data_IF_639576090611
#
_entry.id   IF_639576090611
#
_cell.length_a   1.000
_cell.length_b   1.000
_cell.length_c   1.000
_cell.angle_alpha   90.00
_cell.angle_beta   90.00
_cell.angle_gamma   90.00
#
_symmetry.space_group_name_H-M   'P 1'
#
loop_
_entity.id
_entity.type
_entity.pdbx_description
1 polymer ?
#
# COMPACT_ATOMS: atom_id res chain seq x y z
N UNK A 1 -0.46 40.23 25.96
CA UNK A 1 -0.86 40.26 24.14
C UNK A 1 0.27 39.95 23.92
N UNK A 2 0.04 38.68 22.85
CA UNK A 2 0.69 37.70 22.34
C UNK A 2 1.28 38.91 20.61
N UNK A 3 2.67 38.84 20.81
CA UNK A 3 3.35 39.55 19.60
C UNK A 3 3.54 37.89 18.59
N UNK A 4 3.87 38.05 17.40
CA UNK A 4 4.16 37.25 16.15
C UNK A 4 5.89 37.29 16.42
N UNK A 5 6.63 36.46 16.59
CA UNK A 5 8.18 36.10 15.87
C UNK A 5 9.07 36.17 16.92
N UNK A 6 8.03 36.36 18.40
CA UNK A 6 9.11 36.82 19.45
C UNK A 6 9.43 35.24 20.58
N UNK A 7 8.48 34.16 20.28
CA UNK A 7 8.51 33.62 20.73
C UNK A 7 9.55 31.85 19.65
N UNK A 8 10.24 31.18 20.69
CA UNK A 8 10.71 30.01 19.71
C UNK A 8 9.60 29.19 19.04
N UNK A 9 9.48 28.56 18.19
CA UNK A 9 8.90 27.86 17.13
C UNK A 9 7.43 28.34 17.06
N UNK A 10 7.35 29.49 17.29
CA UNK A 10 6.10 30.36 17.14
C UNK A 10 5.82 30.42 15.62
N UNK A 11 6.92 30.36 14.79
CA UNK A 11 7.24 30.47 13.04
C UNK A 11 5.60 29.79 12.58
N UNK A 12 5.61 28.32 13.14
CA UNK A 12 4.27 27.95 12.21
C UNK A 12 2.74 28.30 12.83
N UNK A 13 2.80 29.29 13.27
CA UNK A 13 1.47 29.51 13.94
C UNK A 13 1.05 31.31 13.60
N UNK A 14 2.30 32.05 13.83
CA UNK A 14 2.32 33.49 13.27
C UNK A 14 1.12 34.00 12.13
N UNK A 15 1.10 32.90 11.52
CA UNK A 15 0.12 33.51 10.03
C UNK A 15 -1.25 32.86 10.50
N UNK A 16 -1.62 32.46 11.71
CA UNK A 16 -3.33 31.41 11.78
C UNK A 16 -3.99 32.61 12.39
N UNK A 17 -4.70 33.32 12.19
CA UNK A 17 -5.72 34.39 12.62
C UNK A 17 -6.34 33.77 14.36
N UNK A 18 -6.81 32.34 13.75
CA UNK A 18 -7.62 31.57 14.81
C UNK A 18 -6.60 31.46 16.20
N UNK A 19 -5.39 31.30 15.79
CA UNK A 19 -4.30 30.99 16.33
C UNK A 19 -3.96 32.39 17.51
N UNK A 20 -4.00 33.65 16.88
CA UNK A 20 -3.64 34.94 17.68
C UNK A 20 -4.65 34.98 18.28
N UNK A 21 -6.10 34.62 18.26
CA UNK A 21 -7.25 35.31 18.76
C UNK A 21 -7.78 34.39 20.06
N UNK A 22 -7.15 32.93 19.68
CA UNK A 22 -7.71 32.06 20.99
C UNK A 22 -6.13 32.00 22.17
N UNK A 23 -5.04 32.81 21.64
CA UNK A 23 -3.82 32.17 22.51
C UNK A 23 -4.03 33.65 23.86
N UNK A 24 -4.60 34.71 24.29
CA UNK A 24 -4.53 35.13 24.68
C UNK A 24 -5.87 35.05 25.91
N UNK A 25 -7.05 34.74 25.26
CA UNK A 25 -7.82 33.77 25.85
C UNK A 25 -7.62 32.78 26.55
N UNK A 26 -6.66 31.75 26.30
CA UNK A 26 -6.37 30.54 26.70
C UNK A 26 -5.57 30.88 27.88
N UNK A 27 -4.71 31.74 27.52
CA UNK A 27 -3.53 32.11 28.56
C UNK A 27 -4.11 32.60 29.87
N UNK A 28 -5.37 33.69 29.27
CA UNK A 28 -6.10 34.36 30.63
C UNK A 28 -7.12 33.12 31.48
N UNK A 29 -7.61 32.37 30.97
CA UNK A 29 -7.84 30.91 31.63
C UNK A 29 -7.13 29.56 32.22
N UNK A 30 -6.28 29.61 31.88
CA UNK A 30 -4.91 29.05 32.03
C UNK A 30 -4.51 29.85 33.75
N UNK A 31 -4.14 30.68 33.73
CA UNK A 31 -3.93 31.66 34.74
C UNK A 31 -5.43 31.94 35.50
N UNK A 32 -6.19 31.73 35.59
CA UNK A 32 -7.82 31.39 36.34
C UNK A 32 -7.64 30.08 37.01
N UNK A 33 -7.50 28.94 36.33
CA UNK A 33 -7.53 27.94 36.35
C UNK A 33 -6.49 27.50 37.67
N UNK A 34 -5.28 28.55 37.47
CA UNK A 34 -3.82 28.21 38.75
C UNK A 34 -4.27 29.03 39.58
N UNK A 35 -5.02 30.03 40.10
CA UNK A 35 -5.21 30.65 40.76
C UNK A 35 -5.97 31.90 40.80
N UNK A 36 -5.51 32.39 39.81
CA UNK A 36 -5.89 34.22 39.73
C UNK A 36 -6.95 34.31 39.74
N UNK A 37 -7.67 35.43 40.37
CA UNK A 37 -6.92 36.70 40.67
C UNK A 37 -6.77 36.49 42.44
N UNK A 38 -7.33 35.51 43.10
CA UNK A 38 -7.33 35.44 44.25
C UNK A 38 -5.87 35.14 44.85
N UNK A 39 -4.94 34.59 44.18
CA UNK A 39 -3.25 34.35 44.70
C UNK A 39 -3.00 34.73 43.27
N UNK A 40 -1.47 35.35 42.80
CA UNK A 40 -0.72 36.06 41.83
C UNK A 40 0.11 34.64 41.56
N UNK A 41 -0.28 34.27 40.24
CA UNK A 41 0.01 33.23 39.62
C UNK A 41 1.64 33.39 39.09
N UNK A 42 2.43 32.89 39.29
CA UNK A 42 3.90 33.26 39.31
C UNK A 42 4.61 33.33 37.91
N UNK A 43 3.73 32.94 37.02
CA UNK A 43 4.03 32.57 35.93
C UNK A 43 3.74 33.59 34.66
N UNK A 44 4.83 33.91 33.74
CA UNK A 44 5.08 35.01 32.80
C UNK A 44 4.03 34.74 32.11
N UNK A 45 3.25 35.78 30.89
CA UNK A 45 2.35 35.56 29.54
C UNK A 45 2.96 34.72 28.43
N UNK A 46 4.41 34.74 28.60
CA UNK A 46 5.43 34.10 27.52
C UNK A 46 5.39 32.35 27.61
N UNK A 47 5.57 32.54 29.23
CA UNK A 47 5.89 30.86 29.49
C UNK A 47 4.29 30.06 29.65
N UNK A 48 3.35 30.41 29.44
CA UNK A 48 1.91 30.31 28.99
C UNK A 48 1.99 29.77 27.31
N UNK A 49 1.77 30.79 27.04
CA UNK A 49 2.24 31.10 25.58
C UNK A 49 3.30 29.87 24.70
N UNK A 50 4.26 29.77 25.26
CA UNK A 50 5.37 28.58 25.06
C UNK A 50 4.66 27.09 25.31
N UNK A 51 3.87 26.99 26.23
CA UNK A 51 3.22 25.70 26.90
C UNK A 51 2.43 25.57 26.04
N UNK A 52 1.26 26.50 26.08
CA UNK A 52 0.41 26.24 24.50
C UNK A 52 1.21 26.41 23.30
N UNK A 53 2.39 26.46 22.66
CA UNK A 53 2.88 26.21 21.34
C UNK A 53 3.07 24.42 21.48
N UNK A 54 3.97 24.48 22.76
CA UNK A 54 4.71 23.16 23.15
C UNK A 54 3.21 21.88 22.73
N UNK A 55 2.11 22.26 23.61
CA UNK A 55 1.03 21.22 23.51
C UNK A 55 0.36 21.56 22.25
N UNK A 56 0.56 22.09 21.14
CA UNK A 56 -0.38 21.84 20.00
C UNK A 56 0.90 21.00 19.22
N UNK A 57 2.29 21.47 19.08
CA UNK A 57 3.51 20.59 18.38
C UNK A 57 3.28 18.89 18.88
N UNK A 58 3.35 18.71 20.17
CA UNK A 58 2.66 17.26 20.38
C UNK A 58 1.59 16.89 19.92
N UNK A 59 0.17 17.45 20.29
CA UNK A 59 -0.89 17.23 19.23
C UNK A 59 -0.72 16.58 17.87
N UNK A 60 0.34 17.68 17.18
CA UNK A 60 0.02 17.55 15.89
C UNK A 60 0.82 16.30 15.80
N UNK A 61 1.95 15.87 16.33
CA UNK A 61 3.27 14.90 16.22
C UNK A 61 2.46 13.72 16.40
N UNK A 62 1.45 13.56 17.46
CA UNK A 62 0.88 12.13 17.44
C UNK A 62 0.03 11.87 16.46
N UNK A 63 -0.93 13.24 16.01
CA UNK A 63 -1.75 12.34 14.64
C UNK A 63 -0.62 12.52 13.45
N UNK A 64 0.04 13.10 13.48
CA UNK A 64 0.83 13.05 12.12
C UNK A 64 1.59 11.39 12.39
N UNK A 65 1.86 10.62 13.25
CA UNK A 65 2.72 9.73 14.07
C UNK A 65 1.57 8.37 13.64
N UNK A 66 0.38 8.57 13.68
CA UNK A 66 -0.70 8.14 13.78
C UNK A 66 -1.10 7.42 11.99
N UNK A 67 -1.41 8.87 11.68
CA UNK A 67 -1.73 8.72 10.21
C UNK A 67 -0.65 7.96 9.44
N UNK A 68 0.20 8.68 9.70
CA UNK A 68 1.69 8.20 8.99
C UNK A 68 1.72 6.30 9.18
N UNK A 69 1.32 5.90 10.15
CA UNK A 69 1.52 4.85 10.44
C UNK A 69 0.09 3.97 9.78
N UNK A 70 -1.11 4.63 9.79
CA UNK A 70 -2.03 4.03 8.41
C UNK A 70 -2.16 4.50 7.03
N UNK A 71 -0.82 5.05 6.49
CA UNK A 71 -0.85 5.67 5.20
C UNK A 71 0.67 5.09 4.90
N UNK A 72 1.83 5.43 5.92
CA UNK A 72 3.11 4.49 4.99
C UNK A 72 3.26 3.73 3.69
N UNK A 73 1.93 2.77 3.94
CA UNK A 73 2.20 1.09 2.66
C UNK A 73 1.84 2.22 1.19
N UNK A 74 1.01 3.65 1.36
CA UNK A 74 0.82 3.91 -0.09
C UNK A 74 1.34 5.49 -0.15
N UNK A 75 2.25 6.10 0.87
CA UNK A 75 3.49 6.87 0.30
C UNK A 75 4.99 5.88 0.13
N UNK A 76 5.12 4.89 0.29
CA UNK A 76 6.43 4.15 -0.07
C UNK A 76 6.47 4.33 -1.45
N UNK A 77 7.84 4.42 -2.16
CA UNK A 77 8.64 4.74 -2.63
C UNK A 77 8.08 5.85 -3.98
N UNK A 78 6.75 7.13 -3.29
CA UNK A 78 6.32 8.64 -3.74
C UNK A 78 7.76 9.53 -3.60
N UNK A 79 7.88 10.00 -5.12
CA UNK A 79 9.11 10.90 -4.91
C UNK A 79 8.96 12.10 -3.64
N UNK A 80 9.99 12.31 -2.82
CA UNK A 80 10.03 13.65 -2.05
C UNK A 80 10.29 14.84 -2.32
N UNK A 81 9.33 15.22 -2.72
CA UNK A 81 9.34 16.76 -2.85
C UNK A 81 9.29 17.92 -2.33
N UNK A 82 8.85 17.74 -1.18
CA UNK A 82 8.30 18.43 -0.20
C UNK A 82 8.02 17.59 0.77
N UNK A 83 8.67 17.88 2.58
CA UNK A 83 8.38 17.21 4.29
C UNK A 83 7.20 17.70 3.95
N UNK A 84 5.66 18.81 3.80
CA UNK A 84 5.19 19.25 4.33
C UNK A 84 3.91 19.78 3.05
N UNK A 85 2.81 19.28 3.31
CA UNK A 85 1.71 19.66 2.59
C UNK A 85 0.83 18.52 2.93
N UNK A 86 0.98 17.62 2.92
CA UNK A 86 -0.03 16.11 3.22
C UNK A 86 -0.77 16.03 4.47
N UNK A 87 -0.09 16.30 5.37
CA UNK A 87 -0.73 16.34 6.83
C UNK A 87 -2.36 16.27 7.10
N UNK A 88 -2.88 16.84 6.23
CA UNK A 88 -4.33 17.37 6.27
C UNK A 88 -5.23 16.81 4.91
N UNK A 89 -4.37 15.98 4.25
CA UNK A 89 -5.07 15.59 2.96
C UNK A 89 -5.50 14.72 2.51
N UNK A 90 -6.91 14.14 2.41
CA UNK A 90 -7.38 12.36 2.27
C UNK A 90 -6.36 11.73 1.41
N UNK A 91 -5.78 10.38 2.17
CA UNK A 91 -4.61 9.94 1.36
C UNK A 91 -5.56 9.31 -0.47
N UNK A 92 -5.04 9.35 -0.90
CA UNK A 92 -5.88 8.74 -2.28
C UNK A 92 -5.06 7.01 -2.29
N UNK A 93 -5.61 6.34 -1.62
CA UNK A 93 -5.10 4.95 -1.65
C UNK A 93 -4.97 4.12 -2.84
N UNK A 94 -3.30 4.95 -3.23
CA UNK A 94 -3.23 4.80 -4.55
C UNK A 94 -2.32 3.22 -4.23
N UNK A 95 -3.04 2.04 -4.62
CA UNK A 95 -1.95 0.72 -4.81
C UNK A 95 -1.09 0.51 -5.30
N UNK A 96 -0.34 1.66 -6.11
CA UNK A 96 0.81 1.93 -6.74
C UNK A 96 1.98 0.67 -6.41
N UNK A 97 2.12 0.88 -4.63
CA UNK A 97 3.01 -0.36 -4.14
C UNK A 97 2.64 -1.74 -4.63
N UNK A 98 1.60 -2.23 -4.39
CA UNK A 98 0.49 -3.18 -4.16
C UNK A 98 0.93 -3.85 -6.26
N UNK A 99 0.39 -2.72 -6.98
CA UNK A 99 0.11 -2.80 -8.22
C UNK A 99 2.03 -3.13 -8.53
N UNK A 100 2.81 -2.37 -8.26
CA UNK A 100 4.69 -2.85 -8.88
C UNK A 100 5.14 -4.50 -7.76
N UNK A 101 4.67 -4.61 -6.64
CA UNK A 101 4.69 -5.88 -6.24
C UNK A 101 4.28 -7.03 -7.61
N UNK A 102 3.09 -6.71 -7.22
CA UNK A 102 2.21 -7.72 -8.09
C UNK A 102 2.57 -8.07 -9.80
N UNK A 103 2.78 -6.64 -10.09
CA UNK A 103 3.50 -6.66 -11.67
C UNK A 103 4.68 -7.59 -11.66
N UNK A 104 6.03 -7.85 -10.74
CA UNK A 104 6.70 -8.88 -10.45
C UNK A 104 6.34 -9.93 -10.70
N UNK A 105 5.22 -10.49 -10.28
CA UNK A 105 4.28 -11.92 -10.69
C UNK A 105 3.99 -12.26 -11.60
N UNK A 106 3.52 -10.98 -11.91
CA UNK A 106 2.48 -10.92 -13.10
C UNK A 106 3.78 -11.06 -14.31
N UNK A 107 5.01 -10.61 -14.17
CA UNK A 107 5.76 -10.61 -15.35
C UNK A 107 6.13 -12.07 -15.19
N UNK A 108 6.51 -12.53 -14.02
CA UNK A 108 7.25 -14.12 -14.12
C UNK A 108 6.47 -14.89 -14.78
N UNK A 109 4.85 -14.93 -14.66
CA UNK A 109 4.00 -15.45 -15.39
C UNK A 109 3.58 -15.29 -16.58
N UNK A 110 4.42 -14.17 -17.19
CA UNK A 110 4.59 -13.97 -19.05
C UNK A 110 3.42 -13.08 -18.93
N UNK A 111 2.41 -12.76 -18.04
CA UNK A 111 1.23 -12.29 -18.70
C UNK A 111 1.53 -10.51 -18.01
N UNK A 112 1.58 -9.50 -18.79
CA UNK A 112 1.57 -7.88 -18.94
C UNK A 112 3.58 -7.63 -18.33
N UNK A 113 3.60 -6.50 -17.60
CA UNK A 113 4.89 -5.94 -17.62
C UNK A 113 5.49 -5.12 -18.78
N UNK A 114 6.63 -4.35 -18.35
CA UNK A 114 7.48 -3.58 -19.29
C UNK A 114 8.50 -4.17 -19.95
N UNK A 115 8.42 -5.39 -20.51
CA UNK A 115 9.51 -5.95 -21.09
C UNK A 115 9.05 -6.03 -22.11
N UNK A 116 10.11 -6.20 -23.29
CA UNK A 116 9.60 -6.32 -24.80
C UNK A 116 9.50 -8.36 -25.03
N UNK A 117 8.61 -8.95 -25.20
CA UNK A 117 8.50 -10.31 -25.46
C UNK A 117 9.08 -10.20 -26.96
N UNK A 118 9.63 -10.71 -27.46
CA UNK A 118 10.00 -11.23 -28.91
C UNK A 118 9.86 -12.44 -29.59
N UNK A 119 9.51 -12.48 -30.71
CA UNK A 119 9.17 -13.90 -31.78
C UNK A 119 10.56 -14.28 -32.22
N UNK A 120 11.38 -15.10 -32.22
CA UNK A 120 11.93 -15.61 -33.79
C UNK A 120 12.05 -16.77 -33.72
N UNK A 121 12.51 -17.38 -35.16
CA UNK A 121 12.67 -18.41 -35.62
C UNK A 121 13.86 -18.95 -35.73
N UNK A 122 13.96 -20.68 -35.72
CA UNK A 122 15.40 -21.49 -36.04
C UNK A 122 15.06 -22.01 -37.51
N UNK A 123 15.84 -22.31 -38.15
CA UNK A 123 15.82 -23.16 -39.41
C UNK A 123 16.66 -24.23 -38.74
N UNK A 124 15.60 -25.57 -38.75
CA UNK A 124 16.46 -26.82 -38.46
C UNK A 124 16.73 -27.67 -39.56
N UNK A 125 17.92 -27.46 -39.24
CA UNK A 125 18.75 -28.68 -40.49
C UNK A 125 19.01 -29.92 -39.98
N UNK A 126 18.94 -30.96 -41.19
CA UNK A 126 18.66 -32.48 -40.71
C UNK A 126 20.31 -32.55 -40.05
N UNK A 127 20.18 -33.60 -38.84
CA UNK A 127 21.77 -34.32 -39.04
C UNK A 127 22.29 -33.06 -37.78
N UNK A 128 21.63 -31.93 -37.53
CA UNK A 128 22.14 -30.85 -36.64
C UNK A 128 21.29 -30.49 -35.57
N UNK A 129 22.38 -30.96 -34.02
CA UNK A 129 21.33 -30.96 -33.00
C UNK A 129 21.46 -29.97 -32.00
N UNK A 130 22.71 -29.04 -31.94
CA UNK A 130 22.89 -27.26 -31.27
C UNK A 130 22.99 -26.59 -31.98
N UNK A 131 22.02 -25.63 -31.29
CA UNK A 131 21.82 -24.44 -32.48
C UNK A 131 22.11 -23.19 -31.38
N UNK A 132 22.52 -22.06 -31.94
CA UNK A 132 22.98 -21.00 -31.40
C UNK A 132 21.92 -19.96 -31.82
N UNK A 133 21.97 -19.02 -30.24
CA UNK A 133 20.60 -18.52 -30.29
C UNK A 133 21.06 -17.12 -30.74
N UNK A 134 22.51 -16.51 -30.78
CA UNK A 134 23.16 -15.25 -31.20
C UNK A 134 22.52 -14.51 -32.63
N UNK A 135 21.83 -15.97 -33.71
CA UNK A 135 21.38 -15.69 -34.75
C UNK A 135 20.12 -15.03 -34.60
N UNK A 136 19.19 -14.50 -33.13
CA UNK A 136 17.83 -14.12 -33.26
C UNK A 136 17.80 -12.43 -32.99
N UNK A 137 16.91 -11.95 -33.80
CA UNK A 137 17.16 -10.31 -33.52
C UNK A 137 17.42 -9.85 -32.32
N UNK A 138 18.31 -8.80 -31.95
CA UNK A 138 18.17 -8.24 -30.84
C UNK A 138 19.54 -9.01 -30.09
N UNK A 139 19.67 -10.37 -30.02
CA UNK A 139 20.63 -10.86 -29.80
C UNK A 139 21.94 -10.75 -29.44
N UNK A 140 22.79 -10.15 -28.88
CA UNK A 140 24.06 -9.35 -29.13
C UNK A 140 24.85 -10.43 -28.59
N UNK A 141 26.00 -10.98 -29.22
CA UNK A 141 26.89 -12.33 -29.46
C UNK A 141 27.73 -12.06 -28.13
N UNK A 142 27.58 -10.78 -27.67
CA UNK A 142 28.92 -10.47 -26.34
C UNK A 142 28.49 -10.95 -24.72
N UNK A 143 27.28 -11.38 -24.80
CA UNK A 143 26.58 -10.65 -23.14
C UNK A 143 24.90 -10.83 -23.31
N UNK A 144 24.37 -11.10 -23.60
CA UNK A 144 22.57 -10.88 -23.77
C UNK A 144 22.42 -12.52 -23.07
N UNK A 145 21.82 -11.89 -21.89
CA UNK A 145 21.04 -12.98 -20.80
C UNK A 145 19.52 -13.48 -21.66
N UNK A 146 19.84 -14.61 -22.04
CA UNK A 146 17.86 -14.81 -23.29
C UNK A 146 17.08 -15.54 -21.78
N UNK A 147 16.02 -15.02 -21.60
CA UNK A 147 15.13 -15.58 -21.18
C UNK A 147 14.11 -16.74 -22.24
N UNK A 148 14.31 -17.61 -22.18
CA UNK A 148 12.97 -18.62 -23.43
C UNK A 148 11.75 -18.99 -22.38
N UNK A 149 10.94 -18.74 -23.14
CA UNK A 149 9.78 -18.43 -23.19
C UNK A 149 9.25 -20.16 -23.93
N UNK A 150 8.07 -19.59 -24.36
CA UNK A 150 7.88 -21.30 -25.43
C UNK A 150 8.30 -21.48 -26.76
N UNK A 151 8.53 -22.60 -26.91
CA UNK A 151 9.42 -22.98 -27.94
C UNK A 151 8.28 -24.14 -28.41
N UNK A 152 8.00 -23.81 -29.64
CA UNK A 152 7.30 -24.61 -30.63
C UNK A 152 7.20 -24.64 -31.76
N UNK A 153 7.25 -26.18 -32.19
CA UNK A 153 7.18 -25.98 -33.86
C UNK A 153 5.36 -26.33 -34.55
N UNK A 154 5.18 -25.38 -35.47
CA UNK A 154 3.33 -25.45 -36.11
C UNK A 154 3.72 -26.83 -37.00
N UNK A 155 2.53 -27.07 -36.15
CA UNK A 155 1.93 -28.70 -37.00
C UNK A 155 0.98 -27.87 -37.98
N UNK A 156 1.24 -27.69 -39.10
CA UNK A 156 0.02 -27.26 -40.19
C UNK A 156 -1.09 -28.11 -39.66
N UNK A 157 -2.17 -27.95 -39.70
CA UNK A 157 -3.60 -28.66 -40.03
C UNK A 157 -4.19 -29.59 -38.17
N UNK A 158 -4.57 -28.12 -37.49
CA UNK A 158 -5.47 -28.60 -36.43
C UNK A 158 -6.82 -28.53 -36.72
N UNK A 159 -7.69 -27.62 -37.70
CA UNK A 159 -8.63 -27.39 -37.37
C UNK A 159 -9.80 -28.72 -38.50
N UNK A 160 -9.10 -29.74 -39.27
CA UNK A 160 -9.68 -30.24 -39.62
C UNK A 160 -9.36 -32.00 -38.69
N UNK A 161 -9.02 -32.37 -37.84
CA UNK A 161 -8.20 -33.65 -37.14
C UNK A 161 -9.30 -33.49 -35.46
N UNK A 162 -10.65 -32.23 -35.65
CA UNK A 162 -11.25 -32.97 -34.23
C UNK A 162 -12.02 -34.26 -34.68
N UNK A 163 -11.88 -34.30 -36.23
CA UNK A 163 -13.05 -35.57 -36.46
C UNK A 163 -11.77 -36.93 -36.79
N UNK A 164 -11.27 -37.37 -35.55
CA UNK A 164 -10.60 -38.56 -35.30
C UNK A 164 -12.05 -40.27 -36.43
N UNK A 165 -11.52 -41.12 -35.97
CA UNK A 165 -11.86 -42.27 -37.26
C UNK A 165 -13.00 -42.69 -35.93
N UNK A 166 -12.88 -42.28 -34.47
CA UNK A 166 -14.13 -42.65 -33.00
C UNK A 166 -15.02 -41.60 -33.51
N UNK A 167 -14.82 -40.63 -34.03
CA UNK A 167 -15.77 -39.47 -34.36
C UNK A 167 -17.05 -39.93 -35.51
N UNK A 168 -16.92 -40.88 -36.05
CA UNK A 168 -18.72 -41.13 -36.75
C UNK A 168 -19.82 -40.99 -36.11
N UNK A 169 -19.63 -40.82 -34.74
CA UNK A 169 -21.09 -40.56 -33.90
C UNK A 169 -21.65 -39.14 -33.65
N UNK A 170 -20.88 -38.00 -34.15
CA UNK A 170 -21.62 -36.82 -34.09
C UNK A 170 -21.38 -35.34 -35.00
N UNK A 171 -22.25 -35.52 -35.50
CA UNK A 171 -22.59 -34.44 -36.60
C UNK A 171 -23.86 -33.52 -37.05
N UNK A 172 -24.14 -32.37 -35.92
CA UNK A 172 -24.86 -31.23 -36.14
C UNK A 172 -23.74 -30.37 -35.82
N UNK A 173 -23.30 -29.43 -36.79
CA UNK A 173 -23.04 -28.06 -36.30
C UNK A 173 -23.42 -27.37 -37.62
N UNK A 174 -24.65 -26.92 -37.60
CA UNK A 174 -25.64 -26.74 -38.50
C UNK A 174 -25.50 -25.28 -39.82
N UNK A 175 -24.37 -24.99 -39.28
CA UNK A 175 -23.64 -23.74 -39.81
C UNK A 175 -22.83 -23.24 -41.10
N UNK A 176 -22.01 -25.00 -40.92
CA UNK A 176 -21.46 -24.74 -42.27
C UNK A 176 -21.27 -25.93 -43.24
N UNK A 177 -22.68 -26.53 -43.44
CA UNK A 177 -22.99 -27.43 -44.41
C UNK A 177 -22.36 -28.82 -44.72
N UNK A 178 -21.77 -28.93 -44.06
CA UNK A 178 -21.32 -30.77 -44.09
C UNK A 178 -22.75 -32.01 -43.86
N UNK A 179 -22.99 -32.41 -45.17
CA UNK A 179 -24.48 -33.44 -44.98
C UNK A 179 -23.29 -34.86 -45.41
N UNK A 180 -23.05 -36.04 -44.92
CA UNK A 180 -23.10 -37.02 -45.31
C UNK A 180 -23.52 -37.94 -44.03
N UNK A 181 -24.61 -38.53 -44.22
CA UNK A 181 -25.52 -39.42 -43.13
C UNK A 181 -25.06 -40.75 -43.42
N UNK A 182 -24.37 -41.57 -42.73
CA UNK A 182 -24.27 -43.10 -42.76
C UNK A 182 -26.02 -43.88 -41.87
N UNK A 183 -26.72 -44.76 -42.17
CA UNK A 183 -27.25 -45.51 -41.76
C UNK A 183 -27.46 -45.74 -40.04
N UNK A 184 -26.30 -46.11 -39.44
CA UNK A 184 -25.50 -46.25 -38.42
C UNK A 184 -25.72 -44.91 -37.36
N UNK A 185 -25.84 -43.99 -37.82
CA UNK A 185 -25.25 -42.39 -37.00
C UNK A 185 -26.58 -42.73 -35.77
N UNK A 186 -26.13 -42.35 -34.43
CA UNK A 186 -26.63 -41.95 -32.74
C UNK A 186 -26.54 -41.06 -33.16
N UNK A 187 -27.49 -40.01 -32.49
CA UNK A 187 -28.04 -38.25 -32.23
C UNK A 187 -28.05 -38.56 -30.80
N UNK A 188 -26.89 -37.71 -30.09
CA UNK A 188 -26.76 -37.72 -28.51
C UNK A 188 -26.79 -36.00 -28.56
N UNK A 189 -27.61 -35.05 -27.78
CA UNK A 189 -27.19 -34.00 -27.28
C UNK A 189 -26.47 -33.80 -26.24
N UNK A 190 -25.17 -33.36 -26.64
CA UNK A 190 -24.10 -33.02 -25.79
C UNK A 190 -23.79 -31.28 -25.49
N UNK A 191 -23.58 -31.51 -24.08
CA UNK A 191 -24.04 -29.71 -23.42
C UNK A 191 -22.33 -29.35 -23.97
N UNK A 192 -22.18 -28.01 -23.71
CA UNK A 192 -21.24 -27.48 -24.46
C UNK A 192 -19.99 -27.37 -23.53
N UNK A 193 -20.14 -27.62 -22.33
CA UNK A 193 -18.93 -27.89 -21.54
C UNK A 193 -18.16 -29.47 -21.84
N UNK A 194 -18.66 -30.11 -22.50
CA UNK A 194 -18.16 -31.60 -23.01
C UNK A 194 -17.31 -31.40 -24.38
N UNK A 195 -17.37 -30.51 -25.00
CA UNK A 195 -16.92 -30.39 -26.33
C UNK A 195 -15.74 -28.98 -25.96
N UNK A 196 -15.80 -28.50 -25.07
CA UNK A 196 -14.64 -27.32 -24.15
C UNK A 196 -13.42 -28.02 -24.11
N UNK A 197 -14.22 -29.52 -22.87
CA UNK A 197 -13.29 -30.19 -22.49
C UNK A 197 -12.55 -30.90 -23.52
N UNK A 198 -13.29 -31.54 -24.14
CA UNK A 198 -12.93 -32.60 -25.28
C UNK A 198 -11.93 -31.89 -26.28
N UNK A 199 -12.26 -30.79 -26.28
CA UNK A 199 -11.18 -29.63 -27.87
C UNK A 199 -9.47 -29.37 -26.22
N UNK A 200 -10.12 -29.10 -25.16
CA UNK A 200 -9.02 -29.07 -24.01
C UNK A 200 -8.02 -30.44 -24.41
N UNK A 201 -8.39 -31.82 -24.08
CA UNK A 201 -7.82 -32.76 -23.82
C UNK A 201 -7.52 -33.12 -25.31
N UNK A 202 -7.43 -33.01 -26.20
CA UNK A 202 -7.28 -32.56 -27.91
C UNK A 202 -5.79 -32.06 -28.15
N UNK A 203 -6.17 -30.64 -27.80
CA UNK A 203 -5.18 -29.58 -27.44
C UNK A 203 -4.28 -30.35 -27.13
N UNK A 204 -4.03 -30.63 -25.34
CA UNK A 204 -2.78 -31.30 -24.72
C UNK A 204 -2.16 -32.92 -25.07
N UNK A 205 -3.37 -33.41 -25.87
CA UNK A 205 -3.28 -34.84 -26.23
C UNK A 205 -1.70 -34.85 -27.29
N UNK A 206 -2.28 -33.61 -28.48
CA UNK A 206 -1.82 -33.18 -29.33
C UNK A 206 0.15 -32.59 -29.06
N UNK A 207 -0.18 -31.91 -28.55
CA UNK A 207 1.13 -31.09 -27.87
C UNK A 207 2.15 -32.26 -26.81
N UNK A 208 1.44 -33.40 -26.35
CA UNK A 208 2.50 -34.29 -24.98
C UNK A 208 2.56 -35.53 -26.23
N UNK A 209 1.67 -36.10 -27.59
CA UNK A 209 1.83 -36.86 -27.89
C UNK A 209 2.96 -36.72 -29.49
N UNK A 210 2.97 -35.08 -29.79
CA UNK A 210 3.48 -34.61 -31.42
C UNK A 210 4.60 -34.10 -30.88
N UNK A 211 4.64 -33.42 -29.94
CA UNK A 211 5.97 -32.48 -29.28
C UNK A 211 6.59 -34.02 -29.11
N UNK A 212 7.39 -34.28 -30.16
CA UNK A 212 8.69 -34.91 -30.33
C UNK A 212 9.38 -34.40 -29.98
N UNK A 213 9.89 -32.82 -29.92
CA UNK A 213 10.83 -32.45 -29.54
C UNK A 213 11.13 -32.32 -27.96
N UNK A 214 12.19 -32.52 -27.50
CA UNK A 214 12.69 -32.15 -26.13
C UNK A 214 13.81 -31.66 -26.17
N UNK A 215 14.27 -30.69 -25.20
CA UNK A 215 15.53 -29.76 -25.58
C UNK A 215 15.98 -29.37 -24.19
N UNK A 216 17.37 -29.00 -24.38
CA UNK A 216 18.25 -28.20 -23.26
C UNK A 216 18.89 -27.22 -23.66
N UNK A 217 18.42 -26.19 -22.95
CA UNK A 217 19.05 -25.09 -22.64
C UNK A 217 20.64 -24.90 -22.15
N UNK A 218 21.94 -24.63 -22.62
CA UNK A 218 23.04 -24.44 -22.13
C UNK A 218 23.55 -22.72 -22.50
N UNK A 219 23.37 -21.71 -21.63
CA UNK A 219 23.89 -20.56 -22.17
C UNK A 219 23.03 -20.13 -23.38
N UNK A 220 23.67 -19.89 -24.18
CA UNK A 220 23.07 -19.58 -25.48
C UNK A 220 23.10 -20.78 -26.54
N UNK A 221 23.19 -21.79 -26.09
CA UNK A 221 22.71 -22.57 -27.16
C UNK A 221 21.98 -23.78 -26.52
N UNK A 222 20.82 -23.78 -27.62
CA UNK A 222 19.83 -24.74 -27.77
C UNK A 222 19.89 -26.64 -28.33
N UNK A 223 20.24 -27.02 -27.63
CA UNK A 223 20.15 -28.44 -27.69
C UNK A 223 19.02 -29.27 -28.05
N UNK A 224 18.36 -29.68 -29.13
CA UNK A 224 17.06 -30.58 -29.43
C UNK A 224 17.45 -31.91 -29.19
N UNK A 225 16.09 -32.67 -29.14
CA UNK A 225 15.98 -33.84 -28.66
C UNK A 225 14.86 -34.37 -29.32
N UNK A 226 15.03 -35.69 -30.59
CA UNK A 226 15.69 -36.41 -31.09
C UNK A 226 16.29 -35.41 -32.07
N UNK A 227 17.56 -35.90 -32.98
CA UNK A 227 17.87 -34.80 -33.89
C UNK A 227 16.94 -34.76 -34.91
N UNK A 228 16.77 -33.59 -35.20
CA UNK A 228 15.91 -33.07 -36.36
C UNK A 228 16.21 -34.26 -37.64
N UNK A 229 15.09 -34.63 -38.31
CA UNK A 229 15.66 -35.77 -40.10
C UNK A 229 15.01 -34.69 -40.69
N UNK A 230 14.37 -33.58 -41.07
CA UNK A 230 13.50 -32.99 -41.70
C UNK A 230 13.40 -31.45 -41.74
N UNK A 231 14.37 -30.62 -42.57
CA UNK A 231 14.07 -29.07 -42.80
C UNK A 231 12.96 -28.69 -42.25
N UNK A 232 12.66 -28.12 -40.95
CA UNK A 232 11.18 -27.26 -40.28
C UNK A 232 11.84 -26.30 -39.91
N UNK A 233 11.35 -25.29 -39.57
CA UNK A 233 10.70 -24.11 -38.73
C UNK A 233 10.65 -24.17 -37.29
N UNK A 234 11.46 -23.91 -35.93
CA UNK A 234 11.13 -23.89 -34.40
C UNK A 234 11.23 -22.27 -34.51
N UNK A 235 9.76 -21.63 -33.93
CA UNK A 235 9.74 -20.70 -33.58
C UNK A 235 9.95 -20.95 -31.93
N UNK A 236 10.45 -19.73 -31.54
CA UNK A 236 10.86 -19.43 -29.87
C UNK A 236 10.21 -17.96 -29.48
N UNK A 237 9.80 -17.99 -28.11
CA UNK A 237 9.51 -16.28 -27.73
C UNK A 237 10.60 -16.77 -26.81
N UNK A 238 10.89 -15.44 -26.88
CA UNK A 238 12.19 -14.61 -25.98
C UNK A 238 12.36 -13.81 -25.27
N UNK A 239 12.63 -13.41 -24.28
CA UNK A 239 13.38 -12.19 -23.53
C UNK A 239 14.28 -11.94 -23.53
N UNK A 240 14.71 -11.01 -23.67
CA UNK A 240 16.40 -9.99 -23.38
C UNK A 240 16.18 -9.63 -21.92
N UNK A 241 17.16 -9.98 -21.27
CA UNK A 241 17.59 -9.72 -19.60
C UNK A 241 17.64 -8.00 -19.69
N UNK A 242 18.16 -7.63 -21.02
CA UNK A 242 18.66 -5.84 -20.55
C UNK A 242 17.52 -4.88 -20.91
N UNK A 243 16.17 -5.86 -21.29
CA UNK A 243 15.26 -5.06 -21.98
C UNK A 243 14.08 -5.22 -20.57
N UNK A 244 14.22 -6.14 -19.52
CA UNK A 244 13.80 -5.99 -18.52
C UNK A 244 14.24 -4.80 -17.80
N UNK A 245 12.89 -4.14 -17.82
CA UNK A 245 13.23 -2.47 -17.00
C UNK A 245 13.83 -2.35 -15.86
N UNK A 246 14.10 -1.45 -15.47
CA UNK A 246 14.92 -0.78 -14.31
C UNK A 246 14.87 -1.96 -12.64
N UNK A 247 14.51 -2.46 -12.73
CA UNK A 247 14.77 -3.38 -11.46
C UNK A 247 16.02 -3.61 -11.16
N UNK A 248 16.99 -3.36 -12.13
CA UNK A 248 18.87 -3.81 -11.87
C UNK A 248 19.46 -2.07 -11.67
N UNK A 249 18.88 -1.34 -12.61
CA UNK A 249 19.05 0.19 -12.33
C UNK A 249 18.10 0.63 -11.06
N UNK A 250 18.13 0.41 -10.04
CA UNK A 250 17.76 1.41 -8.87
C UNK A 250 18.29 2.77 -9.08
N UNK A 251 18.32 3.96 -10.03
CA UNK A 251 18.60 5.12 -9.99
C UNK A 251 18.01 5.20 -8.38
N UNK A 252 19.24 5.90 -7.18
CA UNK A 252 18.79 6.55 -6.55
C UNK A 252 17.47 7.41 -6.18
N UNK A 253 16.11 6.03 -6.22
CA UNK A 253 14.93 6.96 -6.13
C UNK A 253 14.55 7.59 -4.67
N UNK A 254 15.10 9.06 -5.02
CA UNK A 254 14.33 9.70 -3.63
C UNK A 254 13.46 9.73 -3.70
N UNK A 255 12.43 9.14 -3.05
CA UNK A 255 11.32 8.74 -2.40
C UNK A 255 11.36 7.92 -1.02
N UNK A 256 9.94 8.67 -0.44
CA UNK A 256 9.44 8.03 1.19
C UNK A 256 10.16 6.88 0.73
N UNK A 257 10.76 6.69 2.19
CA UNK A 257 11.19 4.98 2.64
C UNK A 257 10.87 4.70 4.17
N UNK A 258 10.54 5.55 5.52
CA UNK A 258 10.04 4.99 6.46
C UNK A 258 9.20 6.40 6.66
N UNK A 259 9.08 6.56 7.82
CA UNK A 259 8.30 7.96 8.90
C UNK A 259 8.99 8.72 9.02
N UNK A 260 10.30 8.83 9.05
CA UNK A 260 11.16 9.95 8.32
C UNK A 260 11.05 10.93 7.78
N UNK A 261 10.45 10.46 6.13
CA UNK A 261 10.79 11.26 5.35
C UNK A 261 9.35 11.03 4.48
N UNK A 262 8.08 10.71 5.35
CA UNK A 262 7.11 11.28 5.28
C UNK A 262 6.72 12.63 4.79
N UNK A 263 5.88 13.20 4.15
CA UNK A 263 5.58 14.50 3.62
C UNK A 263 4.69 15.49 4.84
N UNK A 264 4.94 15.21 6.03
CA UNK A 264 3.68 15.83 6.98
C UNK A 264 4.54 17.17 7.83
N UNK A 265 3.72 17.83 7.43
CA UNK A 265 3.91 19.17 7.91
C UNK A 265 3.48 19.07 9.86
N UNK A 266 3.52 20.04 10.44
CA UNK A 266 2.87 20.61 11.58
C UNK A 266 1.57 21.05 11.08
N UNK A 267 0.52 20.50 11.65
CA UNK A 267 -1.01 20.98 11.47
C UNK A 267 -1.44 22.11 11.83
N UNK A 268 -1.88 23.01 10.84
CA UNK A 268 -2.46 24.65 10.96
C UNK A 268 -3.28 24.33 12.47
N UNK A 269 -3.26 25.25 13.61
CA UNK A 269 -4.30 25.42 14.65
C UNK A 269 -5.78 25.59 14.06
N UNK A 270 -6.21 26.32 13.11
CA UNK A 270 -7.51 26.61 12.30
C UNK A 270 -7.82 25.41 11.84
N UNK A 271 -7.68 24.49 11.56
CA UNK A 271 -7.97 23.11 11.33
C UNK A 271 -8.52 22.03 12.54
N UNK A 272 -8.09 22.44 13.31
CA UNK A 272 -8.24 21.77 14.55
C UNK A 272 -9.36 21.83 14.95
N UNK A 273 -9.63 20.29 14.91
CA UNK A 273 -11.67 20.33 15.78
C UNK A 273 -11.92 20.36 17.24
N UNK A 274 -12.97 20.74 17.89
CA UNK A 274 -13.33 21.35 18.97
C UNK A 274 -12.16 20.59 19.87
N UNK A 275 -12.64 19.19 19.63
CA UNK A 275 -12.27 17.59 20.43
C UNK A 275 -10.89 18.24 21.07
N UNK A 276 -9.96 18.06 19.57
CA UNK A 276 -8.44 18.46 19.35
C UNK A 276 -8.06 19.96 20.61
N UNK A 277 -8.90 21.05 20.03
CA UNK A 277 -8.93 22.27 20.79
C UNK A 277 -8.63 21.93 22.22
N UNK A 278 -10.00 20.94 22.75
CA UNK A 278 -9.94 20.82 24.35
C UNK A 278 -9.37 20.34 24.80
N UNK A 279 -8.34 19.22 23.89
CA UNK A 279 -7.13 18.10 24.53
C UNK A 279 -5.82 19.67 24.91
N UNK A 280 -6.05 20.14 23.86
CA UNK A 280 -4.62 20.94 23.50
C UNK A 280 -4.61 22.29 25.00
N UNK A 281 -5.80 22.24 25.18
CA UNK A 281 -6.24 23.54 26.40
C UNK A 281 -5.91 22.51 27.59
N UNK A 282 -6.31 21.25 27.92
CA UNK A 282 -6.22 20.32 29.02
C UNK A 282 -4.32 20.37 28.68
N UNK A 283 -3.69 20.07 28.12
CA UNK A 283 -2.57 19.88 28.15
C UNK A 283 -1.70 20.79 28.16
N UNK A 284 -2.30 21.87 27.64
CA UNK A 284 -1.58 23.72 27.78
C UNK A 284 -1.23 23.82 29.69
N UNK A 285 -2.64 23.33 30.48
CA UNK A 285 -2.89 23.46 31.52
C UNK A 285 -1.81 22.89 32.14
N UNK A 286 -2.16 21.56 31.88
CA UNK A 286 -0.43 20.96 32.50
C UNK A 286 0.64 20.94 32.54
N UNK A 287 1.31 21.57 30.90
CA UNK A 287 2.34 21.98 30.98
C UNK A 287 2.70 23.38 31.74
N UNK A 288 1.79 24.04 32.07
CA UNK A 288 1.93 25.20 32.57
C UNK A 288 2.03 24.85 33.95
N UNK A 289 1.22 23.88 34.59
CA UNK A 289 1.06 23.69 36.11
C UNK A 289 2.67 22.77 36.55
N UNK A 290 2.96 22.35 35.60
CA UNK A 290 4.79 21.59 35.53
C UNK A 290 5.71 23.06 35.83
N UNK A 291 5.36 23.87 35.11
CA UNK A 291 6.66 25.14 34.86
C UNK A 291 6.31 25.86 35.94
N UNK A 292 4.86 26.09 36.57
CA UNK A 292 5.00 26.19 37.99
C UNK A 292 5.34 25.84 39.08
N UNK A 293 5.34 24.35 39.32
CA UNK A 293 6.03 23.41 40.28
C UNK A 293 7.39 23.79 39.96
N UNK A 294 8.22 23.88 39.11
CA UNK A 294 9.30 24.14 38.59
C UNK A 294 9.93 25.63 39.33
N UNK A 295 9.02 26.28 39.31
CA UNK A 295 9.24 27.89 40.18
C UNK A 295 9.08 28.03 40.88
N UNK A 296 7.84 26.81 41.57
CA UNK A 296 8.07 27.06 43.33
C UNK A 296 9.11 26.20 43.84
N UNK A 297 9.77 25.30 43.56
CA UNK A 297 10.29 24.81 43.81
C UNK A 297 11.80 25.41 44.02
N UNK A 298 11.95 26.20 43.61
CA UNK A 298 13.04 27.23 43.47
C UNK A 298 12.95 28.19 44.53
N UNK A 299 11.73 28.66 45.45
CA UNK A 299 11.64 29.21 46.29
C UNK A 299 10.80 28.68 47.44
N UNK A 300 11.05 27.50 48.02
CA UNK A 300 10.30 26.62 48.95
C UNK A 300 10.32 27.44 50.07
N UNK A 301 10.46 27.84 50.96
CA UNK A 301 10.56 29.09 52.20
C UNK A 301 10.13 30.27 51.88
N UNK A 302 9.64 31.42 51.59
CA UNK A 302 9.43 32.46 51.65
C UNK A 302 8.88 33.02 53.11
N UNK A 303 10.58 33.26 53.49
CA UNK A 303 10.25 34.12 54.85
C UNK A 303 9.73 35.16 55.37
N UNK A 304 8.19 35.31 56.07
CA UNK A 304 7.38 36.65 56.02
C UNK A 304 7.72 36.49 57.38
N UNK A 305 7.48 37.95 58.26
CA UNK A 305 7.30 38.64 59.58
C UNK A 305 6.30 37.62 60.09
N UNK A 306 6.93 36.77 61.12
CA UNK A 306 6.42 35.47 62.11
C UNK A 306 5.92 34.51 61.52
N UNK A 307 6.22 34.64 59.93
CA UNK A 307 5.65 33.17 59.49
C UNK A 307 5.88 32.52 58.12
N UNK A 308 6.48 31.40 58.39
CA UNK A 308 6.95 30.47 56.91
C UNK A 308 5.72 30.35 56.10
N UNK A 309 5.50 30.93 55.14
CA UNK A 309 5.27 29.82 53.99
C UNK A 309 5.77 28.96 53.20
N UNK A 310 4.95 28.12 53.38
CA UNK A 310 5.80 26.80 51.93
C UNK A 310 4.63 26.45 50.99
N UNK A 311 5.85 26.26 50.05
CA UNK A 311 5.29 26.72 48.29
C UNK A 311 5.05 24.78 48.57
N UNK A 312 4.10 24.20 47.78
CA UNK A 312 3.66 23.12 47.49
C UNK A 312 4.21 23.06 46.12
N UNK A 313 5.34 23.20 45.71
CA UNK A 313 6.46 22.92 44.39
C UNK A 313 6.38 21.45 43.70
N UNK A 314 7.32 20.57 44.59
CA UNK A 314 6.78 19.08 44.13
C UNK A 314 5.75 18.39 43.83
N UNK A 315 4.91 18.11 44.92
CA UNK A 315 3.79 17.88 44.63
C UNK A 315 2.81 18.08 42.95
N UNK A 316 3.06 19.76 43.24
CA UNK A 316 2.82 20.20 41.84
C UNK A 316 2.88 19.59 40.41
N UNK A 317 4.41 19.31 40.35
CA UNK A 317 5.13 18.69 39.60
C UNK A 317 4.58 17.37 39.11
N UNK A 318 4.50 16.71 40.51
CA UNK A 318 4.16 15.02 40.63
C UNK A 318 2.56 14.77 39.60
N UNK A 319 2.05 15.82 40.50
CA UNK A 319 0.37 15.52 39.88
C UNK A 319 0.34 16.22 38.12
N UNK A 320 1.13 17.34 37.98
CA UNK A 320 0.98 17.47 36.27
C UNK A 320 1.42 16.66 35.61
N UNK A 321 2.52 15.88 35.89
CA UNK A 321 3.15 14.80 34.93
C UNK A 321 2.07 13.68 34.68
N UNK A 322 1.25 13.21 36.32
CA UNK A 322 0.57 12.17 35.91
C UNK A 322 -0.53 12.05 35.24
N UNK A 323 -0.94 14.16 35.20
CA UNK A 323 -1.92 13.95 33.87
C UNK A 323 -1.83 14.05 33.00
N UNK A 324 -0.51 14.77 32.46
CA UNK A 324 0.38 14.57 31.16
C UNK A 324 0.31 13.29 30.21
N UNK A 325 0.55 12.49 30.92
CA UNK A 325 1.01 11.32 30.94
C UNK A 325 -0.51 10.38 30.51
N UNK A 326 -1.87 10.57 31.69
CA UNK A 326 -3.03 10.59 30.96
C UNK A 326 -3.44 11.07 30.04
N UNK A 327 -3.38 12.34 29.78
CA UNK A 327 -3.71 12.82 28.40
C UNK A 327 -3.01 12.25 27.04
N UNK A 328 -1.85 12.04 26.99
CA UNK A 328 -0.83 11.27 26.22
C UNK A 328 -1.87 9.77 25.92
N UNK A 329 -2.15 8.87 26.96
CA UNK A 329 -2.77 7.69 26.97
C UNK A 329 -3.95 7.53 26.46
N UNK A 330 -4.70 8.71 26.93
CA UNK A 330 -6.36 8.88 26.38
C UNK A 330 -6.48 9.46 25.04
N UNK A 331 -5.25 10.24 24.30
CA UNK A 331 -5.05 10.09 23.20
C UNK A 331 -4.60 8.94 22.56
N UNK A 332 -3.47 8.57 22.58
CA UNK A 332 -2.72 7.25 21.93
C UNK A 332 -4.37 6.13 21.60
N UNK A 333 -4.96 5.78 22.83
CA UNK A 333 -6.25 5.19 22.66
C UNK A 333 -6.74 4.99 21.50
N UNK A 334 -7.83 6.69 21.52
CA UNK A 334 -8.45 7.20 20.44
C UNK A 334 -7.86 6.88 19.50
N UNK A 335 -6.83 7.14 18.93
CA UNK A 335 -5.87 7.21 17.76
C UNK A 335 -5.61 6.45 17.23
N UNK A 336 -5.37 4.97 18.04
CA UNK A 336 -5.06 3.70 17.93
C UNK A 336 -6.75 2.81 17.19
N UNK A 337 -7.40 3.08 18.14
CA UNK A 337 -8.97 3.06 17.67
C UNK A 337 -9.75 3.76 16.58
N UNK A 338 -8.99 4.47 15.86
CA UNK A 338 -8.99 5.35 14.66
C UNK A 338 -8.55 5.39 13.28
N UNK A 339 -7.28 4.60 13.49
CA UNK A 339 -6.70 3.88 12.55
C UNK A 339 -7.60 3.06 11.52
N UNK A 340 -6.65 3.42 9.78
CA UNK A 340 -7.80 2.93 8.86
C UNK A 340 -7.68 1.80 8.84
N UNK A 341 -7.02 0.43 9.51
CA UNK A 341 -6.89 -0.86 9.35
C UNK A 341 -8.20 -1.07 10.79
N UNK A 342 -7.99 -0.58 12.16
CA UNK A 342 -9.06 -0.94 12.89
C UNK A 342 -10.54 -0.38 12.99
N UNK A 343 -10.57 0.94 11.78
CA UNK A 343 -11.63 0.75 10.93
C UNK A 343 -12.60 0.32 9.99
N UNK A 344 -11.24 -0.25 9.70
CA UNK A 344 -11.82 -1.48 8.48
C UNK A 344 -12.42 -2.58 9.57
N UNK A 345 -11.45 -3.17 10.04
CA UNK A 345 -12.29 -4.02 10.88
C UNK A 345 -13.47 -3.87 11.39
N UNK A 346 -13.84 -3.03 12.52
CA UNK A 346 -15.21 -2.05 13.07
C UNK A 346 -15.99 -2.34 11.45
N UNK A 347 -15.55 -2.44 10.76
CA UNK A 347 -16.68 -1.91 9.72
C UNK A 347 -17.38 -3.89 9.02
N UNK A 348 -16.64 -4.07 9.12
CA UNK A 348 -16.31 -5.76 8.98
C UNK A 348 -17.17 -6.54 9.63
N UNK A 349 -16.91 -6.52 11.04
CA UNK A 349 -17.57 -6.71 12.42
C UNK A 349 -19.05 -6.34 12.31
N UNK A 350 -19.08 -4.94 11.51
CA UNK A 350 -20.84 -4.77 11.70
C UNK A 350 -21.13 -5.05 10.85
N UNK A 351 -20.75 -5.55 9.49
CA UNK A 351 -21.09 -6.31 8.32
C UNK A 351 -21.45 -7.30 8.58
N UNK A 352 -20.77 -8.71 9.30
CA UNK A 352 -21.11 -9.63 9.83
C UNK A 352 -22.19 -10.04 10.73
N UNK A 353 -22.19 -8.93 11.64
CA UNK A 353 -23.17 -9.37 12.57
C UNK A 353 -24.72 -9.15 11.37
N UNK A 354 -24.91 -7.73 10.78
CA UNK A 354 -25.71 -7.69 10.13
C UNK A 354 -26.51 -8.82 8.89
N UNK A 355 -25.25 -9.26 8.71
CA UNK A 355 -25.51 -10.57 7.68
C UNK A 355 -26.12 -11.79 8.29
N UNK A 356 -25.68 -11.75 9.64
CA UNK A 356 -26.32 -12.75 10.64
C UNK A 356 -27.65 -12.56 11.12
N UNK A 357 -28.05 -11.08 10.92
CA UNK A 357 -29.53 -10.59 11.38
C UNK A 357 -30.01 -10.63 10.20
N UNK A 358 -29.85 -10.55 9.01
CA UNK A 358 -30.69 -10.71 7.65
C UNK A 358 -30.34 -12.36 7.45
N UNK A 359 -30.04 -13.42 8.57
CA UNK A 359 -29.71 -15.00 7.95
C UNK A 359 -31.08 -15.11 8.79
N UNK A 360 -31.46 -14.89 9.78
CA UNK A 360 -32.47 -14.72 10.37
C UNK A 360 -34.09 -14.32 9.64
N UNK A 361 -33.91 -13.21 8.85
CA UNK A 361 -34.91 -13.25 8.28
C UNK A 361 -35.55 -14.22 7.60
N UNK A 362 -36.43 -14.50 7.28
CA UNK A 362 -37.17 -15.90 6.59
C UNK A 362 -37.25 -15.25 5.24
N UNK A 363 -36.64 -16.03 4.37
CA UNK A 363 -37.10 -15.39 3.05
C UNK A 363 -38.69 -16.14 2.43
N UNK A 364 -39.01 -15.10 1.73
CA UNK A 364 -40.65 -15.13 1.28
C UNK A 364 -40.57 -16.36 -0.08
N UNK A 365 -39.55 -17.01 0.10
CA UNK A 365 -39.83 -18.01 -1.32
C UNK A 365 -40.67 -19.44 -0.47
N UNK A 366 -41.43 -19.49 -0.53
CA UNK A 366 -42.18 -21.25 -0.20
C UNK A 366 -42.51 -21.85 -0.99
N UNK A 367 -40.99 -22.77 -1.01
CA UNK A 367 -41.74 -23.98 -2.07
C UNK A 367 -42.79 -24.99 -1.55
N UNK A 368 -43.40 -24.70 -2.81
CA UNK A 368 -44.51 -26.03 -1.98
C UNK A 368 -44.15 -27.13 -2.83
#
# INVERSE_FOLDING_TARGET
MYTPGKLPFSNYFDTDNKFLSDVDQIANWIRMKLGDPLLNVELSDEQIYLSFIESILEFSGMINAYHAKSVLTDFLGSPTGSLEGLENKFPVSSNLFLFNQTEKYSEAADVGGMYKEYTGSLDLQPDVQDYDLTTLSGVNSSGSNLVIGEIFHYAPYIQYRFYSQASYVNYLMNEFGIRYFTPETAYYLLPVWEDIMRTQQYKLSHKLRRSNFSYLLMGTKLRLFPIPTVNSKLWLTYKIKEDLGPIRNIKDENGVSNLSNIPFGVISYSKINSIGKQWIRRFALELSREQLGWHRSKFTTIPIPSAEVTLNGSELISRAREAQDKLREELKLILEDTTYQNLLQKKRDAANALNEDLANIPLPIFVG
#
